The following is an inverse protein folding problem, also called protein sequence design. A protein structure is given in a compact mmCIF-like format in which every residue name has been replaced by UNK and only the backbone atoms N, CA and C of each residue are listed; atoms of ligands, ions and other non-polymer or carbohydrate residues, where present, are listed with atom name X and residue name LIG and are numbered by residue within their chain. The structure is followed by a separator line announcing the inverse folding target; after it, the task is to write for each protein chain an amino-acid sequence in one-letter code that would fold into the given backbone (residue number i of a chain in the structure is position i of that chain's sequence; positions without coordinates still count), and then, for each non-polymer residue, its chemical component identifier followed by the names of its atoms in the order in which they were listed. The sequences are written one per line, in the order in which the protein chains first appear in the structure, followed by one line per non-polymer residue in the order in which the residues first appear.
data_IF_012776165789
#
_entry.id   IF_012776165789
#
_cell.length_a   1.000
_cell.length_b   1.000
_cell.length_c   1.000
_cell.angle_alpha   90.00
_cell.angle_beta   90.00
_cell.angle_gamma   90.00
#
_symmetry.space_group_name_H-M   'P 1'
#
loop_
_entity.id
_entity.type
_entity.pdbx_description
1 polymer ?
#
# COMPACT_ATOMS: atom_id res chain seq x y z
N UNK A 1 8.75 9.81 19.01
CA UNK A 1 9.02 9.46 18.47
C UNK A 1 8.24 8.59 17.12
N UNK A 2 8.75 8.43 16.30
CA UNK A 2 8.23 7.74 14.71
C UNK A 2 7.32 6.19 15.07
N UNK A 3 6.21 5.78 14.79
CA UNK A 3 5.27 4.75 14.96
C UNK A 3 6.00 3.77 13.72
N UNK A 4 6.77 4.11 12.69
CA UNK A 4 7.18 3.51 12.13
C UNK A 4 8.91 4.20 11.62
N UNK A 5 9.97 3.25 11.57
CA UNK A 5 11.19 4.28 11.63
C UNK A 5 12.01 3.18 10.52
N UNK A 6 12.53 3.28 9.18
CA UNK A 6 13.23 2.99 8.36
C UNK A 6 14.58 3.39 8.63
N UNK A 7 15.52 2.89 8.73
CA UNK A 7 17.01 3.81 8.74
C UNK A 7 17.93 2.71 8.16
N UNK A 8 18.59 3.60 7.13
CA UNK A 8 19.99 2.97 5.73
C UNK A 8 19.31 1.50 5.31
N UNK A 9 18.44 1.26 4.80
CA UNK A 9 17.87 -0.03 4.98
C UNK A 9 18.59 -0.13 3.38
N UNK A 10 18.98 -1.34 2.86
CA UNK A 10 19.90 -1.97 1.58
C UNK A 10 19.03 -2.86 1.56
N UNK A 11 18.99 -3.61 -0.06
CA UNK A 11 18.88 -4.73 -0.40
C UNK A 11 19.32 -5.10 -1.59
N UNK A 12 20.19 -6.02 -1.79
CA UNK A 12 20.27 -6.57 -3.09
C UNK A 12 19.57 -7.80 -3.62
N UNK A 13 19.97 -8.62 -4.39
CA UNK A 13 19.62 -9.76 -5.17
C UNK A 13 20.65 -10.55 -5.99
N UNK A 14 21.22 -11.35 -5.99
CA UNK A 14 22.04 -12.05 -6.73
C UNK A 14 21.44 -13.14 -7.75
N UNK A 15 21.30 -12.78 -9.08
CA UNK A 15 21.08 -13.59 -10.00
C UNK A 15 22.66 -14.06 -10.96
N UNK A 16 21.87 -15.07 -11.55
CA UNK A 16 23.23 -15.84 -13.07
C UNK A 16 23.98 -14.63 -13.25
N UNK A 17 23.95 -13.37 -13.03
CA UNK A 17 24.35 -11.79 -13.80
C UNK A 17 25.14 -11.42 -12.75
N UNK A 18 25.25 -11.82 -11.58
CA UNK A 18 25.55 -10.88 -10.57
C UNK A 18 24.63 -10.52 -9.53
N UNK A 19 25.48 -9.65 -8.89
CA UNK A 19 24.58 -8.99 -7.39
C UNK A 19 24.30 -7.62 -8.09
N UNK A 20 22.87 -7.61 -7.93
CA UNK A 20 22.05 -6.14 -8.27
C UNK A 20 21.68 -5.27 -7.00
N UNK A 21 22.24 -4.19 -6.72
CA UNK A 21 21.47 -3.69 -5.40
C UNK A 21 20.54 -2.92 -5.92
N UNK A 22 19.05 -3.37 -5.01
CA UNK A 22 17.72 -3.03 -5.39
C UNK A 22 17.44 -1.38 -4.38
N UNK A 23 17.92 -1.39 -3.64
CA UNK A 23 17.98 -0.04 -2.38
C UNK A 23 19.08 -0.21 -1.79
N UNK A 24 19.79 1.18 -2.08
CA UNK A 24 20.68 1.76 -1.51
C UNK A 24 20.92 2.41 -0.64
N UNK A 25 20.25 1.98 0.76
CA UNK A 25 20.07 2.92 1.62
C UNK A 25 18.75 3.55 2.08
N UNK A 26 17.57 3.27 2.55
CA UNK A 26 16.49 3.78 2.68
C UNK A 26 16.27 4.43 4.03
N UNK A 27 15.45 5.64 3.77
CA UNK A 27 15.28 6.49 5.35
C UNK A 27 14.24 6.84 5.06
N UNK A 28 13.23 6.26 5.97
CA UNK A 28 11.68 6.53 6.16
C UNK A 28 11.31 6.40 7.62
N UNK A 29 10.34 7.48 7.94
CA UNK A 29 9.38 7.47 9.08
C UNK A 29 7.92 8.19 9.28
N UNK A 30 7.45 7.73 9.67
CA UNK A 30 5.99 7.79 9.87
C UNK A 30 5.19 7.88 11.09
N UNK A 31 4.64 8.47 11.27
CA UNK A 31 3.69 8.57 12.47
C UNK A 31 2.59 7.71 12.35
N UNK A 32 1.74 7.61 13.62
CA UNK A 32 0.55 6.64 14.01
C UNK A 32 -0.32 7.21 12.78
N UNK A 33 -1.34 6.72 12.25
CA UNK A 33 -2.79 7.12 11.95
C UNK A 33 -2.56 8.05 10.12
N UNK A 34 -1.33 7.83 9.81
CA UNK A 34 -0.74 8.69 9.10
C UNK A 34 -0.95 7.93 7.17
N UNK A 35 -1.00 8.77 6.50
CA UNK A 35 -0.85 7.47 5.39
C UNK A 35 0.57 8.67 4.42
N UNK A 36 0.89 7.59 4.24
CA UNK A 36 2.38 8.15 3.32
C UNK A 36 2.19 7.19 1.76
N UNK A 37 2.09 7.64 0.93
CA UNK A 37 2.98 7.40 -0.49
C UNK A 37 4.35 7.43 -0.86
N UNK A 38 4.96 6.14 -1.65
CA UNK A 38 5.89 6.27 -2.26
C UNK A 38 5.74 6.31 -3.73
N UNK A 39 6.25 7.18 -4.68
CA UNK A 39 5.64 7.30 -5.66
C UNK A 39 7.51 7.16 -6.81
N UNK A 40 7.54 6.07 -7.83
CA UNK A 40 8.56 6.11 -8.54
C UNK A 40 8.45 5.36 -9.54
N UNK A 41 9.11 5.04 -10.84
CA UNK A 41 8.68 4.20 -11.85
C UNK A 41 8.76 2.77 -11.46
N UNK A 42 8.55 2.18 -12.51
CA UNK A 42 8.31 0.76 -12.74
C UNK A 42 9.63 0.08 -12.38
N UNK A 43 9.62 -0.93 -11.79
CA UNK A 43 11.29 -1.40 -11.10
C UNK A 43 12.08 -1.05 -10.43
N UNK A 44 11.68 0.77 -9.59
CA UNK A 44 12.25 1.22 -8.98
C UNK A 44 12.64 0.45 -7.83
N UNK A 45 12.01 -0.64 -6.98
CA UNK A 45 11.98 -1.43 -5.68
C UNK A 45 11.29 -1.10 -4.71
N UNK A 46 10.40 -0.39 -5.63
CA UNK A 46 8.90 -0.24 -4.40
C UNK A 46 8.45 -1.52 -3.57
N UNK A 47 7.81 -2.51 -4.41
CA UNK A 47 7.50 -4.00 -4.11
C UNK A 47 8.63 -4.37 -2.87
N UNK A 48 9.90 -4.23 -3.41
CA UNK A 48 11.30 -4.58 -2.50
C UNK A 48 10.94 -4.16 -1.00
N UNK A 49 10.82 -2.18 -1.14
CA UNK A 49 10.35 -1.86 0.43
C UNK A 49 9.52 -2.20 0.99
N UNK A 50 8.47 -2.59 0.14
CA UNK A 50 7.08 -2.60 1.12
C UNK A 50 7.22 -4.37 1.81
N UNK A 51 7.95 -5.21 0.58
CA UNK A 51 8.43 -6.48 1.41
C UNK A 51 8.99 -6.69 2.81
N UNK A 52 10.08 -5.71 2.45
CA UNK A 52 10.99 -5.53 3.83
C UNK A 52 10.44 -4.68 5.00
N UNK A 53 9.12 -3.93 4.77
CA UNK A 53 8.56 -3.20 5.96
C UNK A 53 7.70 -4.54 6.69
N UNK A 54 6.99 -5.28 5.26
CA UNK A 54 6.34 -6.25 6.04
C UNK A 54 6.85 -7.36 6.31
N UNK A 55 8.07 -7.50 6.77
CA UNK A 55 8.82 -8.76 7.31
C UNK A 55 9.20 -9.48 6.49
N UNK A 56 8.75 -9.46 4.91
CA UNK A 56 8.48 -11.07 4.04
C UNK A 56 9.84 -11.24 3.94
N UNK A 57 10.90 -10.13 3.46
CA UNK A 57 12.37 -10.26 2.93
C UNK A 57 12.93 -9.82 4.62
N UNK A 58 14.34 -10.51 4.72
CA UNK A 58 15.04 -9.45 5.41
C UNK A 58 15.96 -8.59 5.31
N UNK A 59 16.16 -7.03 5.29
CA UNK A 59 17.32 -6.63 4.83
C UNK A 59 18.74 -6.94 4.94
N UNK A 60 19.77 -6.66 4.32
CA UNK A 60 20.70 -7.11 4.08
C UNK A 60 21.77 -5.46 5.06
N UNK A 61 20.83 -4.63 5.24
CA UNK A 61 22.17 -3.80 5.77
C UNK A 61 20.67 -2.61 6.62
N UNK A 62 20.95 -1.84 7.83
CA UNK A 62 19.93 -1.06 8.12
C UNK A 62 18.94 -1.36 9.20
N UNK A 63 18.04 -0.86 9.80
CA UNK A 63 16.89 -1.33 10.59
C UNK A 63 15.66 -1.03 10.10
N UNK A 64 14.48 -1.85 10.50
CA UNK A 64 13.07 -1.63 10.28
C UNK A 64 12.82 -1.90 11.68
N UNK A 65 11.68 -0.41 12.05
CA UNK A 65 11.45 -0.45 13.69
C UNK A 65 9.83 -0.18 13.88
N UNK A 66 9.05 -1.03 13.93
CA UNK A 66 7.36 -0.78 14.12
C UNK A 66 7.18 -0.35 15.73
N UNK A 67 6.45 0.54 16.14
CA UNK A 67 6.08 0.42 17.12
C UNK A 67 6.80 0.14 18.57
N UNK A 68 8.18 0.46 18.34
CA UNK A 68 9.28 0.26 19.04
C UNK A 68 9.99 -1.21 18.72
N UNK A 69 9.01 -1.94 18.22
CA UNK A 69 9.90 -3.46 18.42
C UNK A 69 10.45 -3.45 16.54
N UNK A 70 11.23 -4.26 16.49
CA UNK A 70 12.06 -4.56 15.68
C UNK A 70 11.28 -5.43 14.55
N UNK A 71 11.66 -5.49 12.99
CA UNK A 71 10.06 -6.14 12.11
C UNK A 71 11.33 -6.86 11.55
N UNK A 72 11.71 -8.27 11.72
CA UNK A 72 12.19 -9.31 11.46
C UNK A 72 11.57 -10.55 10.71
N UNK A 73 10.47 -10.79 10.97
CA UNK A 73 9.20 -12.01 10.47
C UNK A 73 7.85 -11.33 10.15
N UNK A 74 6.98 -11.68 8.82
CA UNK A 74 5.39 -11.22 9.04
C UNK A 74 4.50 -11.52 10.61
N UNK A 75 3.85 -10.50 10.75
CA UNK A 75 2.93 -10.14 11.85
C UNK A 75 2.04 -9.53 11.56
N UNK A 76 0.62 -9.91 12.63
CA UNK A 76 -0.57 -9.85 12.26
C UNK A 76 -1.32 -8.38 12.75
N UNK A 77 -0.27 -7.36 12.93
CA UNK A 77 -0.40 -5.91 12.90
C UNK A 77 0.06 -5.55 11.63
N UNK A 78 0.71 -5.98 10.95
CA UNK A 78 1.13 -6.02 9.17
C UNK A 78 0.13 -5.96 8.39
N UNK A 79 -1.30 -5.72 7.59
CA UNK A 79 -1.55 -6.09 6.51
C UNK A 79 -0.89 -5.61 5.48
N UNK A 80 -1.36 -6.57 4.29
CA UNK A 80 -0.48 -6.30 3.16
C UNK A 80 -1.55 -6.56 1.55
N UNK A 81 -1.66 -6.01 1.15
CA UNK A 81 -2.60 -5.40 -0.25
C UNK A 81 -1.61 -5.62 -1.48
N UNK A 82 -1.15 -6.75 -2.03
CA UNK A 82 -0.23 -6.83 -2.81
C UNK A 82 -0.69 -6.93 -4.42
N UNK A 83 0.18 -7.07 -5.45
CA UNK A 83 -0.25 -6.12 -6.70
C UNK A 83 -0.72 -7.60 -7.47
N UNK A 84 -0.49 -8.55 -7.25
CA UNK A 84 -0.72 -9.67 -8.00
C UNK A 84 -1.84 -10.41 -6.97
N UNK A 85 -2.81 -9.39 -6.43
CA UNK A 85 -3.83 -9.99 -5.80
C UNK A 85 -3.77 -11.26 -4.61
N UNK A 86 -2.85 -12.02 -4.58
CA UNK A 86 -2.37 -13.31 -3.52
C UNK A 86 -3.89 -13.88 -3.06
N UNK A 87 -4.65 -14.06 -3.69
CA UNK A 87 -5.88 -14.79 -3.50
C UNK A 87 -6.08 -16.08 -3.65
N UNK A 88 -6.35 -16.60 -2.78
CA UNK A 88 -6.30 -18.33 -2.52
C UNK A 88 -7.22 -18.67 -3.92
N UNK A 89 -7.03 -19.73 -4.76
CA UNK A 89 -7.83 -19.71 -6.09
C UNK A 89 -8.81 -20.85 -5.79
N UNK A 90 -9.06 -21.63 -4.85
CA UNK A 90 -9.65 -22.62 -4.33
C UNK A 90 -10.81 -22.20 -3.48
N UNK A 91 -10.94 -20.78 -2.83
CA UNK A 91 -11.54 -20.07 -1.53
C UNK A 91 -12.61 -19.81 -2.85
N UNK A 92 -13.77 -19.28 -2.23
CA UNK A 92 -14.49 -18.13 -2.65
C UNK A 92 -14.37 -16.63 -2.14
N UNK A 93 -15.18 -15.67 -2.54
CA UNK A 93 -15.11 -14.28 -2.25
C UNK A 93 -14.48 -14.42 -0.47
N UNK A 94 -16.33 -15.16 -0.11
CA UNK A 94 -16.17 -15.15 1.40
C UNK A 94 -15.12 -15.88 1.85
N UNK A 95 -14.55 -16.45 1.85
CA UNK A 95 -13.71 -17.69 2.59
C UNK A 95 -12.57 -16.60 2.74
N UNK A 96 -11.87 -16.23 1.31
CA UNK A 96 -10.94 -14.96 1.10
C UNK A 96 -10.74 -14.42 2.18
N UNK A 97 -11.91 -13.84 2.26
CA UNK A 97 -11.87 -12.17 3.53
C UNK A 97 -12.22 -13.03 4.85
N UNK A 98 -13.05 -13.99 4.84
CA UNK A 98 -13.38 -14.74 6.52
C UNK A 98 -11.92 -15.73 6.93
N UNK A 99 -10.87 -15.89 6.42
CA UNK A 99 -9.76 -15.96 6.40
C UNK A 99 -9.06 -14.95 7.38
N UNK A 100 -8.90 -13.69 6.81
CA UNK A 100 -8.37 -12.48 7.33
C UNK A 100 -9.45 -12.25 9.03
N UNK A 101 -10.15 -12.60 8.85
CA UNK A 101 -11.48 -12.17 10.12
C UNK A 101 -10.96 -13.10 10.86
N UNK A 102 -11.05 -14.51 10.45
CA UNK A 102 -10.57 -15.43 11.68
C UNK A 102 -9.23 -15.17 12.31
N UNK A 103 -8.19 -14.92 11.36
CA UNK A 103 -7.05 -15.02 12.22
C UNK A 103 -6.41 -13.45 13.08
N UNK A 104 -7.60 -12.91 12.66
CA UNK A 104 -7.24 -11.74 14.40
C UNK A 104 -8.58 -11.62 15.22
N UNK A 105 -9.58 -12.81 15.01
CA UNK A 105 -10.61 -12.95 15.78
C UNK A 105 -11.30 -14.64 16.07
N UNK A 106 -10.50 -15.07 16.56
CA UNK A 106 -10.05 -16.23 17.03
C UNK A 106 -11.62 -16.57 17.80
N UNK A 107 -12.10 -16.03 18.47
CA UNK A 107 -13.37 -16.14 19.60
C UNK A 107 -14.76 -15.67 19.00
N UNK A 108 -14.54 -15.44 17.83
CA UNK A 108 -15.96 -15.22 17.37
C UNK A 108 -16.84 -15.80 16.98
N UNK A 109 -18.21 -16.33 17.50
CA UNK A 109 -19.48 -16.86 16.88
C UNK A 109 -19.43 -17.18 15.38
N UNK A 110 -20.27 -18.07 14.85
CA UNK A 110 -20.46 -18.16 13.35
C UNK A 110 -20.78 -17.20 13.00
N UNK A 111 -22.09 -16.67 13.56
CA UNK A 111 -22.78 -15.41 13.21
C UNK A 111 -21.96 -14.29 12.83
N UNK A 112 -21.15 -13.79 13.70
CA UNK A 112 -20.19 -12.68 14.16
C UNK A 112 -19.40 -12.71 13.05
N UNK A 113 -18.99 -13.44 12.48
CA UNK A 113 -17.45 -14.05 11.67
C UNK A 113 -18.39 -13.94 10.35
N UNK A 114 -19.59 -14.20 10.24
CA UNK A 114 -20.33 -13.84 9.07
C UNK A 114 -20.78 -13.01 9.09
N UNK A 115 -21.26 -11.86 9.73
CA UNK A 115 -21.69 -10.38 9.60
C UNK A 115 -20.44 -9.92 9.12
N UNK A 116 -19.38 -9.80 9.96
CA UNK A 116 -17.93 -9.50 9.80
C UNK A 116 -17.52 -9.28 8.76
N UNK A 117 -17.50 -10.35 8.05
CA UNK A 117 -17.03 -11.24 6.47
C UNK A 117 -17.70 -10.37 5.85
N UNK A 118 -19.16 -10.29 5.94
CA UNK A 118 -20.23 -9.54 4.62
C UNK A 118 -20.01 -8.34 4.73
N UNK A 119 -19.91 -7.92 6.17
CA UNK A 119 -19.48 -6.32 5.62
C UNK A 119 -18.45 -6.08 5.17
N UNK A 120 -17.12 -6.30 5.18
CA UNK A 120 -15.78 -6.36 4.59
C UNK A 120 -15.94 -6.38 2.79
N UNK A 121 -16.94 -7.50 2.46
CA UNK A 121 -17.38 -7.45 0.99
C UNK A 121 -18.16 -6.44 0.79
N UNK A 122 -19.63 -6.21 1.25
CA UNK A 122 -20.20 -4.99 0.99
C UNK A 122 -19.16 -3.64 0.95
N UNK A 123 -18.30 -3.32 1.92
CA UNK A 123 -17.48 -2.32 1.29
C UNK A 123 -16.98 -2.19 0.16
N UNK A 124 -16.05 -3.14 -0.40
CA UNK A 124 -15.52 -3.04 -1.72
C UNK A 124 -16.74 -3.46 -3.27
N UNK A 125 -17.97 -3.73 -2.63
CA UNK A 125 -19.44 -3.85 -3.39
C UNK A 125 -18.95 -5.03 -4.40
N UNK A 126 -18.93 -6.23 -3.25
CA UNK A 126 -18.91 -7.49 -3.85
C UNK A 126 -19.83 -8.28 -3.29
N UNK A 127 -21.05 -7.85 -2.99
CA UNK A 127 -21.96 -8.88 -2.03
C UNK A 127 -22.71 -9.90 -2.94
N UNK A 128 -22.97 -9.28 -4.47
CA UNK A 128 -23.53 -10.28 -5.55
C UNK A 128 -22.47 -11.22 -6.22
N UNK A 129 -20.84 -11.13 -5.51
CA UNK A 129 -19.94 -11.98 -5.66
C UNK A 129 -19.49 -12.71 -4.76
N UNK A 130 -20.08 -13.05 -4.10
CA UNK A 130 -19.82 -13.83 -2.23
C UNK A 130 -19.40 -14.75 -2.34
N UNK A 131 -20.24 -15.53 -3.48
CA UNK A 131 -19.43 -17.19 -3.47
C UNK A 131 -18.66 -17.47 -4.53
N UNK A 132 -18.62 -16.36 -5.75
CA UNK A 132 -17.72 -16.76 -6.76
C UNK A 132 -16.72 -16.84 -6.29
N UNK A 133 -15.40 -17.96 -7.09
CA UNK A 133 -14.10 -18.42 -6.94
C UNK A 133 -13.35 -17.12 -7.49
N UNK A 134 -12.18 -17.04 -7.48
CA UNK A 134 -10.58 -15.55 -8.30
C UNK A 134 -11.20 -16.31 -9.50
N UNK A 135 -11.48 -17.46 -10.10
CA UNK A 135 -11.41 -17.63 -11.71
C UNK A 135 -12.71 -17.03 -12.34
N UNK A 136 -13.47 -17.08 -11.74
CA UNK A 136 -14.80 -16.15 -12.13
C UNK A 136 -15.13 -14.89 -12.05
N UNK A 137 -13.86 -14.20 -11.34
CA UNK A 137 -13.88 -12.53 -11.17
C UNK A 137 -12.90 -11.76 -12.22
N UNK A 138 -13.48 -11.00 -12.54
CA UNK A 138 -12.57 -9.64 -13.16
C UNK A 138 -11.38 -10.04 -13.08
N UNK A 139 -10.34 -8.73 -13.05
CA UNK A 139 -9.00 -8.51 -12.38
C UNK A 139 -9.29 -7.24 -11.36
N UNK A 140 -10.15 -6.29 -12.10
CA UNK A 140 -10.65 -5.49 -10.85
C UNK A 140 -11.44 -5.71 -10.08
N UNK A 141 -12.12 -6.92 -9.65
CA UNK A 141 -12.90 -7.42 -8.68
C UNK A 141 -11.67 -8.49 -7.87
N UNK A 142 -11.17 -9.48 -8.23
CA UNK A 142 -10.07 -9.93 -7.62
C UNK A 142 -9.23 -8.99 -6.86
N UNK A 143 -9.01 -7.55 -7.10
CA UNK A 143 -8.19 -6.78 -6.80
C UNK A 143 -9.14 -5.91 -5.14
N UNK A 144 -10.66 -5.76 -5.79
CA UNK A 144 -11.09 -5.82 -4.55
C UNK A 144 -11.26 -6.92 -3.36
N UNK A 145 -11.27 -7.97 -4.04
CA UNK A 145 -11.26 -8.95 -2.57
C UNK A 145 -9.65 -9.10 -1.91
N UNK A 146 -9.07 -8.52 -2.35
CA UNK A 146 -7.44 -8.45 -1.99
C UNK A 146 -7.37 -7.17 -0.88
N UNK A 147 -8.29 -6.04 -1.16
CA UNK A 147 -8.39 -4.73 -0.71
C UNK A 147 -9.42 -5.31 0.49
N UNK A 148 -10.50 -5.88 0.60
CA UNK A 148 -11.15 -6.09 1.57
C UNK A 148 -10.62 -7.35 2.75
N UNK A 149 -9.93 -8.04 2.09
CA UNK A 149 -8.82 -9.01 3.18
C UNK A 149 -7.85 -8.21 3.92
N UNK A 150 -7.04 -7.11 3.48
CA UNK A 150 -6.28 -6.63 3.84
C UNK A 150 -6.94 -5.88 4.91
N UNK A 151 -8.15 -4.99 4.65
CA UNK A 151 -8.63 -4.43 5.37
C UNK A 151 -9.37 -5.01 6.47
N UNK A 152 -9.78 -6.18 6.35
CA UNK A 152 -9.93 -6.85 7.54
C UNK A 152 -9.21 -7.30 8.28
N UNK A 153 -8.28 -7.86 8.12
CA UNK A 153 -7.21 -8.09 9.11
C UNK A 153 -7.34 -6.80 10.90
N UNK A 154 -7.85 -5.67 10.26
CA UNK A 154 -7.59 -4.77 10.85
C UNK A 154 -6.26 -4.10 11.09
N UNK A 155 -5.66 -3.98 10.35
CA UNK A 155 -3.88 -4.09 10.71
C UNK A 155 -3.48 -2.57 11.42
N UNK A 156 -2.78 -2.53 12.23
CA UNK A 156 -2.27 -1.31 12.85
C UNK A 156 -1.27 -0.51 11.89
N UNK A 157 -0.44 -1.21 10.91
CA UNK A 157 0.03 -0.73 9.29
C UNK A 157 -0.90 -1.63 8.26
N UNK A 158 -0.85 -0.83 7.34
CA UNK A 158 -1.84 -1.33 5.99
C UNK A 158 -0.45 -0.96 4.73
N UNK A 159 -0.06 -2.28 4.20
CA UNK A 159 1.15 -1.86 3.41
C UNK A 159 0.00 -2.08 2.06
N UNK A 160 0.32 -1.46 1.47
CA UNK A 160 -0.13 -1.64 -0.29
C UNK A 160 0.53 -1.19 -1.27
N UNK A 161 0.84 -2.35 -2.16
CA UNK A 161 1.60 -2.53 -3.36
C UNK A 161 0.78 -2.37 -4.73
N UNK A 162 0.72 -0.73 -5.27
CA UNK A 162 0.20 -0.69 -6.81
C UNK A 162 -1.42 -1.61 -6.32
N UNK A 163 -2.44 -0.61 -5.36
CA UNK A 163 -3.62 -1.37 -5.05
C UNK A 163 -4.85 -1.49 -6.21
N UNK A 164 -4.62 -0.52 -6.96
CA UNK A 164 -5.61 0.03 -7.96
C UNK A 164 -4.51 -0.02 -9.54
N UNK A 165 -3.86 -0.41 -9.71
CA UNK A 165 -2.96 -1.06 -10.69
C UNK A 165 -4.05 -1.11 -11.77
N UNK A 166 -4.67 -2.58 -11.74
CA UNK A 166 -5.38 -3.17 -12.87
C UNK A 166 -6.88 -2.69 -12.70
N UNK A 167 -7.17 -1.81 -12.01
CA UNK A 167 -8.79 -1.09 -11.86
C UNK A 167 -9.19 -0.13 -13.23
N UNK A 168 -9.68 -0.21 -14.06
CA UNK A 168 -10.39 0.92 -14.77
C UNK A 168 -10.82 1.90 -14.05
N UNK A 169 -11.18 2.99 -14.65
CA UNK A 169 -11.14 4.71 -14.22
C UNK A 169 -11.77 4.67 -12.72
N UNK A 170 -13.56 4.32 -13.45
CA UNK A 170 -14.44 4.66 -12.64
C UNK A 170 -14.79 3.47 -11.30
N UNK A 171 -14.00 2.33 -11.89
CA UNK A 171 -13.87 1.03 -10.66
C UNK A 171 -12.89 1.72 -9.61
N UNK A 172 -11.63 2.36 -10.01
CA UNK A 172 -10.39 3.10 -9.51
C UNK A 172 -10.86 3.91 -8.56
N UNK A 173 -11.27 5.27 -9.17
CA UNK A 173 -12.06 6.17 -8.50
C UNK A 173 -13.05 5.93 -7.10
N UNK A 174 -13.74 5.11 -6.89
CA UNK A 174 -14.75 4.29 -6.29
C UNK A 174 -14.46 3.45 -5.01
N UNK A 175 -13.12 2.42 -5.71
CA UNK A 175 -11.88 2.17 -4.32
C UNK A 175 -11.33 3.02 -4.04
N UNK A 176 -10.96 3.85 -4.01
CA UNK A 176 -10.01 5.31 -3.64
C UNK A 176 -10.76 6.04 -2.52
N UNK A 177 -12.05 6.24 -3.02
CA UNK A 177 -13.18 6.70 -2.47
C UNK A 177 -13.47 6.35 -0.78
N UNK A 178 -14.19 5.00 -1.53
CA UNK A 178 -13.99 3.87 -0.05
C UNK A 178 -13.14 3.99 0.76
N UNK A 179 -11.64 3.83 0.69
CA UNK A 179 -10.48 3.62 1.27
C UNK A 179 -10.25 5.05 2.26
N UNK A 180 -10.64 5.56 1.09
CA UNK A 180 -10.05 7.26 1.88
C UNK A 180 -11.36 7.32 2.83
N UNK A 181 -12.45 6.75 3.24
CA UNK A 181 -13.46 6.77 4.08
C UNK A 181 -13.52 6.09 5.36
N UNK A 182 -13.08 4.79 4.69
CA UNK A 182 -12.78 3.47 5.73
C UNK A 182 -11.87 4.28 6.71
N UNK A 183 -10.31 4.70 5.76
CA UNK A 183 -9.18 5.36 6.79
C UNK A 183 -9.73 6.50 7.33
N UNK A 184 -10.64 7.13 7.04
CA UNK A 184 -11.17 8.85 7.68
C UNK A 184 -11.57 8.02 9.15
N UNK A 185 -12.54 6.90 9.03
CA UNK A 185 -12.93 6.27 10.48
C UNK A 185 -11.78 6.07 11.44
N UNK A 186 -10.77 5.25 10.67
CA UNK A 186 -10.23 4.17 11.71
C UNK A 186 -8.66 4.96 11.61
N UNK A 187 -7.71 6.04 10.90
CA UNK A 187 -7.16 6.25 11.16
C UNK A 187 -5.80 5.37 11.22
N UNK A 188 -5.92 3.94 10.60
CA UNK A 188 -4.83 2.93 10.48
C UNK A 188 -3.60 4.32 10.00
N UNK A 189 -2.46 2.77 9.91
CA UNK A 189 -1.36 3.68 9.51
C UNK A 189 -1.33 3.54 7.84
N UNK A 190 -0.80 3.79 7.49
CA UNK A 190 -0.77 3.53 5.85
C UNK A 190 0.55 3.45 5.03
N UNK A 191 1.28 2.81 4.31
CA UNK A 191 2.22 3.18 3.25
C UNK A 191 1.96 2.16 1.74
N UNK A 192 1.47 3.22 0.66
CA UNK A 192 1.20 2.83 -0.64
C UNK A 192 2.18 3.51 -1.47
N UNK A 193 2.85 2.23 -2.23
CA UNK A 193 3.43 2.30 -3.13
C UNK A 193 3.02 2.92 -4.30
N UNK A 194 2.96 3.83 -5.43
CA UNK A 194 2.40 3.49 -6.63
C UNK A 194 3.09 4.04 -7.81
N UNK A 195 2.67 4.12 -8.78
CA UNK A 195 3.59 4.56 -9.97
C UNK A 195 2.72 6.14 -10.71
N UNK A 196 1.43 6.11 -9.81
CA UNK A 196 0.64 7.23 -10.12
C UNK A 196 1.04 8.54 -9.20
N UNK A 197 1.41 9.77 -9.18
CA UNK A 197 1.38 10.60 -9.01
C UNK A 197 -0.23 11.13 -8.58
N UNK A 198 -0.57 11.55 -8.91
CA UNK A 198 -2.26 11.92 -8.94
C UNK A 198 -2.89 11.10 -7.85
N UNK A 199 -2.75 9.96 -8.31
CA UNK A 199 -3.10 8.86 -7.29
C UNK A 199 -2.76 9.22 -5.76
N UNK A 200 -1.39 9.24 -5.28
CA UNK A 200 -0.52 9.57 -4.29
C UNK A 200 -1.04 11.32 -3.77
N UNK A 201 -1.31 12.03 -4.51
CA UNK A 201 -1.79 13.15 -4.27
C UNK A 201 -3.23 13.64 -3.38
N UNK A 202 -4.26 12.59 -3.83
CA UNK A 202 -4.94 12.24 -3.20
C UNK A 202 -5.53 11.36 -1.99
N UNK A 203 -4.61 10.69 -1.52
CA UNK A 203 -4.60 9.20 -0.85
C UNK A 203 -4.18 9.99 0.48
N UNK A 204 -2.56 10.50 0.38
CA UNK A 204 -1.48 10.64 0.99
C UNK A 204 -1.48 11.95 2.14
N UNK A 205 -1.09 11.87 2.87
CA UNK A 205 -0.53 12.89 3.75
C UNK A 205 0.96 13.54 3.42
N UNK A 206 1.56 12.54 3.02
CA UNK A 206 2.93 12.85 2.35
C UNK A 206 3.71 12.21 1.69
N UNK A 207 4.15 12.45 0.49
CA UNK A 207 5.18 11.60 -0.52
C UNK A 207 6.45 11.33 -0.74
N UNK A 208 6.91 10.19 -0.62
CA UNK A 208 8.68 10.18 -0.78
C UNK A 208 8.33 9.32 -2.37
N UNK A 209 9.08 10.68 -3.22
CA UNK A 209 9.40 10.50 -4.39
C UNK A 209 10.79 9.13 -4.40
N UNK A 210 10.85 8.15 -5.14
CA UNK A 210 11.82 6.64 -5.49
C UNK A 210 12.46 7.52 -6.54
N UNK A 211 13.82 7.40 -6.32
CA UNK A 211 14.61 7.21 -7.96
C UNK A 211 14.69 5.94 -8.50
N UNK A 212 15.14 6.20 -9.37
CA UNK A 212 14.98 4.73 -10.28
C UNK A 212 16.15 3.76 -10.01
N UNK A 213 16.21 2.34 -9.78
CA UNK A 213 16.89 1.58 -9.80
C UNK A 213 18.37 1.53 -10.76
N UNK A 214 19.33 0.72 -10.54
CA UNK A 214 19.59 -0.12 -9.58
C UNK A 214 19.76 0.79 -8.45
N UNK A 215 19.92 0.41 -7.03
CA UNK A 215 20.76 1.38 -5.89
C UNK A 215 19.38 2.61 -5.83
N UNK A 216 18.15 2.26 -5.61
CA UNK A 216 17.38 3.12 -5.18
C UNK A 216 17.11 3.77 -4.11
N UNK A 217 16.98 4.78 -3.88
CA UNK A 217 17.06 5.81 -2.49
C UNK A 217 15.54 6.98 -2.58
N UNK A 218 15.13 6.67 -1.51
CA UNK A 218 14.02 7.87 -1.33
C UNK A 218 14.67 9.52 -1.67
N UNK A 219 14.00 10.35 -2.12
CA UNK A 219 14.19 12.04 -2.43
C UNK A 219 13.42 12.28 -0.76
N UNK A 220 13.50 13.65 -0.38
CA UNK A 220 13.13 14.23 0.89
C UNK A 220 11.46 14.25 0.14
N UNK A 221 10.73 13.89 1.53
CA UNK A 221 9.67 14.10 1.59
C UNK A 221 8.34 15.84 1.52
N UNK A 222 7.63 15.13 0.33
CA UNK A 222 6.49 16.28 0.05
C UNK A 222 5.47 16.58 0.94
N UNK A 223 4.86 17.05 1.69
CA UNK A 223 3.61 17.54 1.92
C UNK A 223 2.83 17.60 1.21
N UNK A 224 1.86 16.94 1.49
CA UNK A 224 0.12 17.35 0.64
C UNK A 224 -0.09 18.40 0.30
N UNK A 225 -0.53 18.87 1.90
CA UNK A 225 -1.29 20.11 2.35
C UNK A 225 -2.74 20.33 1.69
N UNK A 226 -3.46 19.57 1.83
CA UNK A 226 -4.76 19.39 1.16
C UNK A 226 -5.54 19.07 2.43
N UNK A 227 -6.58 19.64 2.78
CA UNK A 227 -7.47 19.33 3.66
C UNK A 227 -8.18 18.33 3.37
N UNK A 228 -8.66 17.77 4.22
CA UNK A 228 -9.68 16.76 3.79
C UNK A 228 -11.22 16.19 4.40
N UNK A 229 -11.98 16.05 3.50
CA UNK A 229 -12.08 15.53 2.52
C UNK A 229 -11.72 15.89 1.26
N UNK A 230 -10.57 15.07 0.53
CA UNK A 230 -10.53 15.29 -0.78
C UNK A 230 -11.45 14.99 -1.75
N UNK A 231 -11.52 16.26 -2.63
CA UNK A 231 -12.78 16.03 -3.59
C UNK A 231 -11.66 16.28 -5.12
N UNK A 232 -11.54 14.64 -6.08
CA UNK A 232 -11.34 14.85 -7.40
C UNK A 232 -11.43 15.82 -8.19
N UNK A 233 -12.58 16.29 -8.36
CA UNK A 233 -13.09 17.61 -9.57
C UNK A 233 -12.25 18.68 -9.06
N UNK A 234 -11.89 19.25 -7.41
CA UNK A 234 -11.46 20.48 -7.28
C UNK A 234 -10.14 20.50 -7.15
N UNK A 235 -9.74 19.43 -6.56
CA UNK A 235 -8.06 18.79 -6.13
C UNK A 235 -7.19 19.65 -6.94
N UNK A 236 -7.35 19.29 -8.36
CA UNK A 236 -6.70 19.90 -9.39
C UNK A 236 -6.53 21.19 -9.68
N UNK A 237 -7.23 22.10 -9.25
CA UNK A 237 -7.10 23.48 -9.33
C UNK A 237 -6.82 24.12 -8.17
N UNK A 238 -6.06 22.96 -6.97
CA UNK A 238 -5.90 24.21 -5.30
C UNK A 238 -4.21 24.37 -5.87
N UNK A 239 -3.61 25.53 -5.40
CA UNK A 239 -2.25 25.77 -5.33
C UNK A 239 -1.30 24.86 -4.74
N UNK A 240 -1.70 23.81 -3.58
CA UNK A 240 -0.87 22.88 -3.07
C UNK A 240 -0.96 21.67 -3.82
N UNK A 241 -1.95 21.17 -4.52
CA UNK A 241 -2.34 20.01 -5.39
C UNK A 241 -0.90 20.58 -6.72
N UNK A 242 -1.13 21.50 -6.94
CA UNK A 242 0.17 22.03 -8.27
C UNK A 242 1.40 22.00 -7.88
N UNK A 243 1.56 22.02 -6.64
CA UNK A 243 2.84 22.80 -5.66
C UNK A 243 3.38 20.87 -5.43
N UNK A 244 2.70 20.14 -4.69
CA UNK A 244 2.94 18.84 -4.59
C UNK A 244 3.35 17.63 -6.05
N UNK A 245 2.41 18.36 -6.82
CA UNK A 245 2.60 17.42 -8.24
C UNK A 245 4.18 17.99 -9.19
N UNK A 246 3.68 19.13 -8.84
CA UNK A 246 5.40 19.66 -9.58
C UNK A 246 6.69 19.12 -9.00
N UNK A 247 6.44 19.39 -7.55
CA UNK A 247 7.92 18.98 -7.13
C UNK A 247 8.43 17.32 -7.19
N UNK A 248 7.28 16.42 -7.14
CA UNK A 248 7.33 15.20 -7.38
C UNK A 248 7.63 14.71 -8.82
N UNK A 249 7.29 15.22 -9.33
CA UNK A 249 7.26 15.45 -11.49
C UNK A 249 8.54 16.14 -11.37
N UNK A 250 9.20 16.86 -11.38
CA UNK A 250 10.80 17.64 -11.30
C UNK A 250 11.68 16.83 -10.52
N UNK A 251 11.27 15.98 -8.98
CA UNK A 251 11.98 15.09 -8.67
C UNK A 251 12.55 13.68 -9.35
N UNK A 252 11.50 13.37 -10.13
CA UNK A 252 11.71 12.04 -10.93
C UNK A 252 12.12 12.21 -12.20
N UNK A 253 11.73 13.81 -12.69
CA UNK A 253 12.60 13.95 -13.86
C UNK A 253 14.07 14.28 -13.96
N UNK A 254 13.94 14.81 -12.32
CA UNK A 254 15.76 15.23 -12.49
C UNK A 254 16.46 13.91 -12.16
N UNK A 255 15.74 13.03 -11.62
CA UNK A 255 16.54 11.14 -11.32
C UNK A 255 17.07 10.67 -12.80
N UNK A 256 15.81 10.56 -13.88
CA UNK A 256 15.89 9.80 -14.80
C UNK A 256 17.43 11.14 -15.48
N UNK A 257 16.97 12.27 -15.95
CA UNK A 257 18.41 12.51 -16.64
C UNK A 257 19.97 12.10 -15.98
N UNK A 258 19.75 12.34 -15.05
CA UNK A 258 21.62 11.60 -14.69
C UNK A 258 21.95 9.90 -15.10
N UNK A 259 20.76 9.40 -15.83
CA UNK A 259 20.71 8.10 -15.78
C UNK A 259 21.39 7.64 -17.21
N UNK A 260 21.44 8.99 -18.31
CA UNK A 260 21.40 8.98 -19.36
C UNK A 260 22.91 9.17 -19.60
#
# INVERSE_FOLDING_TARGET
MAYLEVRGVEKSYTTSAGATCVLGGIDLALDEGEFVAVVGYSGSGKTTLVSLIGGLIPPDAGSIVLDGAPVSEPGPERGMVFQQYSLLPWLSVYDNVALAVDAVNPGLSGAERRRVTEEFIALVNLSEATWKRPRELSGGMRQRVAVARGLAMRPKLLLMDEPFSALDALTRATLQDELLRIWGERRSTVIMVTNDVDEAILLADRIYPMTPGPGAVLGPAIEVGLERPRHRRHMSLTPAYQKARQGIVEFLRACRRGWA
#
